data_IF_053618937225
#
_entry.id   IF_053618937225
#
_cell.length_a   1.000
_cell.length_b   1.000
_cell.length_c   1.000
_cell.angle_alpha   90.00
_cell.angle_beta   90.00
_cell.angle_gamma   90.00
#
_symmetry.space_group_name_H-M   'P 1'
#
loop_
_entity.id
_entity.type
_entity.pdbx_description
1 polymer ?
#
# COMPACT_ATOMS: atom_id res chain seq x y z
N UNK A 1 39.57 -47.68 32.45
CA UNK A 1 37.77 -47.12 31.77
C UNK A 1 37.74 -46.48 32.87
N UNK A 2 37.84 -45.17 32.41
CA UNK A 2 37.14 -43.28 32.96
C UNK A 2 36.06 -43.13 32.30
N UNK A 3 34.46 -43.05 32.46
CA UNK A 3 33.78 -41.98 31.28
C UNK A 3 33.65 -41.15 31.92
N UNK A 4 33.54 -39.69 31.09
CA UNK A 4 33.61 -38.71 31.38
C UNK A 4 32.62 -37.80 30.13
N UNK A 5 31.38 -38.00 30.56
CA UNK A 5 30.38 -37.48 30.04
C UNK A 5 30.45 -35.58 30.08
N UNK A 6 30.65 -35.97 28.22
CA UNK A 6 30.80 -33.60 28.30
C UNK A 6 28.93 -33.42 28.26
N UNK A 7 28.33 -32.99 29.19
CA UNK A 7 27.53 -32.13 29.06
C UNK A 7 27.62 -30.74 28.49
N UNK A 8 26.96 -30.79 26.93
CA UNK A 8 27.18 -29.63 26.34
C UNK A 8 25.97 -28.96 26.50
N UNK A 9 25.61 -27.67 27.06
CA UNK A 9 24.67 -26.20 27.53
C UNK A 9 24.60 -25.88 26.34
N UNK A 10 23.67 -25.50 25.51
CA UNK A 10 23.16 -24.74 24.46
C UNK A 10 22.29 -23.48 24.93
N UNK A 11 23.31 -22.58 25.00
CA UNK A 11 22.34 -21.30 25.10
C UNK A 11 21.47 -21.23 24.13
N UNK A 12 19.89 -21.59 24.53
CA UNK A 12 18.92 -20.57 23.58
C UNK A 12 18.52 -19.54 24.38
N UNK A 13 19.01 -18.86 23.38
CA UNK A 13 18.51 -17.25 23.28
C UNK A 13 16.95 -17.05 22.65
N UNK A 14 16.21 -16.63 23.52
CA UNK A 14 14.64 -17.03 22.76
C UNK A 14 14.84 -15.58 21.55
N UNK A 15 14.90 -16.24 20.13
CA UNK A 15 14.26 -15.51 19.18
C UNK A 15 13.27 -14.11 19.41
N UNK A 16 14.34 -13.39 19.31
CA UNK A 16 13.40 -11.81 19.18
C UNK A 16 12.72 -11.79 18.39
N UNK A 17 11.49 -12.08 18.40
CA UNK A 17 10.17 -11.90 16.98
C UNK A 17 10.45 -10.44 16.59
N UNK A 18 10.89 -10.02 15.25
CA UNK A 18 10.69 -8.94 14.64
C UNK A 18 8.78 -9.11 14.71
N UNK A 19 8.07 -8.20 15.57
CA UNK A 19 7.15 -8.04 15.22
C UNK A 19 6.56 -7.49 13.44
N UNK A 20 6.65 -8.17 13.09
CA UNK A 20 6.23 -7.93 11.56
C UNK A 20 4.85 -7.15 11.72
N UNK A 21 4.78 -5.71 11.56
CA UNK A 21 3.61 -4.73 11.75
C UNK A 21 2.98 -5.60 10.45
N UNK A 22 1.26 -6.04 10.89
CA UNK A 22 0.66 -6.34 9.96
C UNK A 22 0.08 -5.48 8.56
N UNK A 23 0.75 -6.31 7.21
CA UNK A 23 0.51 -5.57 6.52
C UNK A 23 -0.87 -5.00 6.35
N UNK A 24 -1.29 -3.63 6.65
CA UNK A 24 -2.43 -2.76 6.59
C UNK A 24 -2.98 -3.32 4.82
N UNK A 25 -4.16 -4.13 4.93
CA UNK A 25 -5.01 -4.59 4.45
C UNK A 25 -5.33 -3.63 3.16
N UNK A 26 -4.98 -3.40 2.13
CA UNK A 26 -5.07 -2.33 1.08
C UNK A 26 -6.99 -2.40 1.20
N UNK A 27 -7.69 -1.02 1.31
CA UNK A 27 -8.95 -0.59 0.91
C UNK A 27 -9.38 -1.41 -0.24
N UNK A 28 -8.32 -1.42 -1.10
CA UNK A 28 -8.84 -2.01 -2.56
C UNK A 28 -8.73 -3.72 -2.92
N UNK A 29 -8.37 -4.13 -1.58
CA UNK A 29 -8.68 -5.97 -1.53
C UNK A 29 -9.46 -5.57 -1.40
N UNK A 30 -10.92 -7.04 -2.04
CA UNK A 30 -12.57 -7.06 -1.65
C UNK A 30 -12.48 -7.79 -0.70
N UNK A 31 -13.40 -7.95 0.51
CA UNK A 31 -13.73 -8.29 1.65
C UNK A 31 -13.79 -9.76 1.33
N UNK A 32 -13.78 -11.09 1.63
CA UNK A 32 -14.01 -12.39 0.66
C UNK A 32 -15.10 -12.46 1.40
N UNK A 33 -15.80 -13.41 0.45
CA UNK A 33 -17.28 -14.09 0.08
C UNK A 33 -17.85 -14.00 1.74
N UNK A 34 -17.22 -14.69 2.62
CA UNK A 34 -17.59 -15.44 4.28
C UNK A 34 -17.28 -14.03 4.77
N UNK A 35 -16.46 -13.66 4.98
CA UNK A 35 -16.43 -11.92 5.54
C UNK A 35 -17.51 -11.13 5.12
N UNK A 36 -18.11 -10.84 3.74
CA UNK A 36 -19.24 -10.29 3.55
C UNK A 36 -20.29 -10.97 3.58
N UNK A 37 -20.60 -12.33 3.91
CA UNK A 37 -22.43 -13.05 4.41
C UNK A 37 -21.90 -12.54 5.72
N UNK A 38 -21.62 -12.55 6.71
CA UNK A 38 -20.99 -12.65 8.11
C UNK A 38 -21.24 -10.75 8.02
N UNK A 39 -21.35 -9.91 7.73
CA UNK A 39 -21.36 -8.58 7.49
C UNK A 39 -22.86 -8.34 7.11
N UNK A 40 -23.22 -9.04 6.26
CA UNK A 40 -24.87 -9.21 5.66
C UNK A 40 -25.89 -9.81 6.70
N UNK A 41 -25.03 -10.71 7.40
CA UNK A 41 -26.19 -11.59 8.15
C UNK A 41 -26.88 -10.69 9.63
N UNK A 42 -25.81 -9.10 10.33
CA UNK A 42 -26.25 -8.68 10.67
C UNK A 42 -27.70 -7.76 10.32
N UNK A 43 -27.61 -7.63 9.22
CA UNK A 43 -28.92 -6.66 8.09
C UNK A 43 -29.75 -7.24 7.65
N UNK A 44 -30.71 -7.84 7.60
CA UNK A 44 -31.74 -8.07 6.75
C UNK A 44 -32.88 -8.93 7.71
N UNK A 45 -34.15 -8.27 7.63
CA UNK A 45 -35.38 -9.17 7.99
C UNK A 45 -36.16 -8.51 7.18
N UNK A 46 -36.84 -9.13 6.38
CA UNK A 46 -38.38 -8.58 5.20
C UNK A 46 -38.31 -8.29 3.87
N UNK A 47 -38.76 -9.04 2.97
CA UNK A 47 -39.46 -8.43 1.90
C UNK A 47 -40.89 -8.06 1.69
N UNK A 48 -41.64 -7.92 0.46
CA UNK A 48 -41.22 -8.30 -0.65
C UNK A 48 -41.18 -7.63 -2.03
N UNK A 49 -42.25 -8.52 -3.56
CA UNK A 49 -41.26 -7.82 -4.40
C UNK A 49 -42.03 -7.51 -5.64
N UNK A 50 -41.30 -6.38 -6.53
CA UNK A 50 -41.89 -5.84 -7.30
C UNK A 50 -41.10 -6.20 -8.62
N UNK A 51 -41.48 -6.41 -9.98
CA UNK A 51 -40.68 -6.84 -11.44
C UNK A 51 -40.79 -5.76 -11.82
N UNK A 52 -39.83 -4.86 -11.22
CA UNK A 52 -38.78 -3.41 -11.95
C UNK A 52 -37.47 -4.66 -12.76
N UNK A 53 -36.52 -4.38 -13.37
CA UNK A 53 -35.76 -4.82 -14.18
C UNK A 53 -34.49 -4.50 -13.08
N UNK A 54 -34.37 -5.95 -12.22
CA UNK A 54 -33.82 -5.68 -10.97
C UNK A 54 -32.52 -5.04 -10.49
N UNK A 55 -32.84 -3.63 -10.15
CA UNK A 55 -31.37 -3.01 -9.92
C UNK A 55 -30.14 -3.82 -9.68
N UNK A 56 -29.19 -3.56 -10.39
CA UNK A 56 -27.91 -4.27 -10.39
C UNK A 56 -26.86 -4.64 -9.14
N UNK A 57 -26.79 -5.38 -8.51
CA UNK A 57 -26.72 -5.73 -6.86
C UNK A 57 -25.26 -6.19 -6.55
N UNK A 58 -24.68 -5.90 -5.58
CA UNK A 58 -23.28 -5.76 -5.32
C UNK A 58 -23.03 -7.21 -5.31
N UNK A 59 -24.29 -8.38 -4.94
CA UNK A 59 -23.15 -9.41 -5.63
C UNK A 59 -23.33 -9.69 -6.96
N UNK A 60 -23.78 -9.05 -7.94
CA UNK A 60 -23.69 -9.07 -9.40
C UNK A 60 -22.42 -8.65 -9.58
N UNK A 61 -22.02 -7.08 -9.40
CA UNK A 61 -21.02 -7.01 -9.83
C UNK A 61 -19.74 -6.32 -8.91
N UNK A 62 -19.92 -6.54 -7.62
CA UNK A 62 -19.25 -6.20 -6.38
C UNK A 62 -19.14 -4.75 -5.83
N UNK A 63 -19.38 -3.61 -6.71
CA UNK A 63 -19.68 -2.32 -6.32
C UNK A 63 -21.00 -2.20 -6.98
N UNK A 64 -22.11 -2.03 -6.84
CA UNK A 64 -23.28 -1.53 -7.68
C UNK A 64 -23.40 0.23 -7.33
N UNK A 65 -22.93 0.94 -6.66
CA UNK A 65 -22.77 2.14 -6.66
C UNK A 65 -22.17 3.03 -8.12
N UNK A 66 -20.70 2.28 -8.47
CA UNK A 66 -20.03 2.42 -9.43
C UNK A 66 -20.59 1.85 -11.10
N UNK A 67 -21.73 1.00 -11.02
CA UNK A 67 -22.01 0.09 -12.18
C UNK A 67 -22.78 1.69 -13.20
N UNK A 68 -22.36 1.76 -14.14
CA UNK A 68 -22.39 2.43 -15.54
C UNK A 68 -22.59 3.78 -15.00
N UNK A 69 -21.50 4.26 -14.51
CA UNK A 69 -20.81 5.37 -14.22
C UNK A 69 -19.75 5.35 -15.28
N UNK A 70 -19.60 6.33 -15.90
CA UNK A 70 -18.16 6.97 -16.68
C UNK A 70 -16.77 7.16 -15.90
N UNK A 71 -16.21 6.39 -16.50
CA UNK A 71 -14.76 6.66 -16.22
C UNK A 71 -13.85 7.80 -16.51
N UNK A 72 -13.70 8.69 -15.49
CA UNK A 72 -13.12 9.97 -15.66
C UNK A 72 -11.64 10.04 -15.24
N UNK A 73 -10.49 10.48 -15.76
CA UNK A 73 -8.92 10.68 -15.82
C UNK A 73 -9.01 11.76 -14.62
N UNK A 74 -8.32 11.91 -13.47
CA UNK A 74 -8.70 12.84 -12.44
C UNK A 74 -7.04 13.22 -12.02
N UNK A 75 -5.89 12.70 -12.65
CA UNK A 75 -4.89 13.58 -12.92
C UNK A 75 -3.69 12.35 -12.83
N UNK A 76 -2.25 13.42 -12.67
CA UNK A 76 -1.52 12.38 -12.37
C UNK A 76 -0.68 13.33 -11.48
N UNK A 77 0.40 12.33 -10.33
CA UNK A 77 1.46 12.75 -9.90
C UNK A 77 2.48 11.78 -10.09
N UNK A 78 3.70 11.41 -9.42
CA UNK A 78 5.01 11.16 -9.29
C UNK A 78 5.60 11.34 -8.06
N UNK A 79 6.46 10.11 -8.23
CA UNK A 79 7.42 10.38 -6.84
C UNK A 79 8.72 9.55 -6.96
N UNK A 80 9.74 10.07 -6.92
CA UNK A 80 11.66 9.23 -6.97
C UNK A 80 11.64 9.07 -5.63
N UNK A 81 12.55 8.03 -5.71
CA UNK A 81 13.63 7.52 -4.49
C UNK A 81 14.66 7.07 -5.17
N UNK A 82 15.89 7.24 -4.17
CA UNK A 82 17.09 7.18 -5.04
C UNK A 82 17.68 6.34 -3.32
N UNK A 83 18.28 5.05 -3.69
CA UNK A 83 18.90 4.48 -2.52
C UNK A 83 20.48 4.60 -3.11
N UNK A 84 21.80 4.71 -2.42
CA UNK A 84 23.15 5.21 -3.20
C UNK A 84 24.01 5.44 -1.87
N UNK A 85 24.95 5.44 -1.72
CA UNK A 85 26.24 5.52 -1.03
C UNK A 85 26.42 6.65 -0.41
N UNK A 86 25.67 7.91 -1.42
CA UNK A 86 25.80 9.47 -0.89
C UNK A 86 24.37 9.49 -1.00
N UNK A 87 24.21 10.36 -0.74
CA UNK A 87 22.72 11.80 -0.69
C UNK A 87 23.41 12.88 -1.58
N UNK A 88 23.38 12.94 -2.84
CA UNK A 88 24.17 14.17 -3.09
C UNK A 88 22.73 15.27 -3.23
N UNK A 89 21.80 15.20 -2.92
CA UNK A 89 20.90 16.18 -3.28
C UNK A 89 20.66 16.94 -4.65
N UNK A 90 20.54 16.21 -5.81
CA UNK A 90 20.09 16.51 -6.96
C UNK A 90 19.24 16.93 -7.14
N UNK A 91 18.25 15.53 -6.76
CA UNK A 91 16.39 16.35 -6.43
C UNK A 91 16.20 16.74 -4.99
N UNK A 92 15.92 17.75 -4.90
CA UNK A 92 15.42 17.81 -3.21
C UNK A 92 13.79 16.93 -3.17
N UNK A 93 13.13 16.89 -4.28
CA UNK A 93 12.17 16.59 -3.90
C UNK A 93 11.48 15.03 -4.02
N UNK A 94 13.01 14.18 -4.36
CA UNK A 94 13.38 12.89 -4.73
C UNK A 94 13.39 12.35 -3.21
N UNK A 95 12.99 11.47 -2.49
CA UNK A 95 13.45 10.46 -1.40
C UNK A 95 14.84 9.96 -1.38
N UNK A 96 15.89 10.06 -0.30
CA UNK A 96 17.03 9.64 -0.82
C UNK A 96 17.56 9.31 0.51
N UNK A 97 17.87 7.60 0.32
CA UNK A 97 18.81 6.89 1.52
C UNK A 97 20.30 6.44 1.18
N UNK A 98 21.00 6.65 2.47
CA UNK A 98 22.11 5.87 2.32
C UNK A 98 22.20 4.75 2.44
N UNK A 99 22.63 3.75 1.53
CA UNK A 99 22.51 2.06 1.66
C UNK A 99 23.72 2.03 3.32
N UNK A 100 23.12 0.70 3.79
CA UNK A 100 24.31 0.31 4.88
C UNK A 100 25.57 -0.50 4.08
N UNK A 101 26.78 -0.93 4.54
CA UNK A 101 27.18 -1.60 3.80
C UNK A 101 26.75 -2.91 4.02
N UNK A 102 26.24 -3.83 2.26
CA UNK A 102 26.86 -5.27 2.64
C UNK A 102 27.24 -6.05 3.67
N UNK A 103 26.76 -6.71 4.56
CA UNK A 103 25.50 -7.36 4.47
C UNK A 103 24.30 -7.02 5.06
N UNK A 104 24.50 -5.67 5.65
CA UNK A 104 23.36 -5.22 6.73
C UNK A 104 22.69 -4.46 5.87
N UNK A 105 21.21 -4.61 6.21
CA UNK A 105 20.04 -4.15 5.40
C UNK A 105 20.03 -2.46 5.30
N UNK A 106 19.10 -1.85 4.44
CA UNK A 106 19.09 -0.21 4.92
C UNK A 106 17.56 -0.39 4.88
N UNK A 107 16.89 0.17 5.92
CA UNK A 107 15.31 0.57 5.54
C UNK A 107 15.32 1.74 5.25
N UNK A 108 14.17 2.03 4.43
CA UNK A 108 13.47 3.36 4.31
C UNK A 108 12.11 3.78 4.79
N UNK A 109 11.79 4.79 4.33
CA UNK A 109 10.77 5.18 4.67
C UNK A 109 10.47 6.75 3.95
N UNK A 110 9.48 7.04 3.66
CA UNK A 110 8.98 8.35 2.96
C UNK A 110 7.72 8.52 2.64
N UNK A 111 7.31 9.97 3.44
CA UNK A 111 6.03 10.29 3.67
C UNK A 111 5.89 11.52 2.11
N UNK A 112 4.79 11.72 1.47
CA UNK A 112 4.73 13.06 1.02
C UNK A 112 5.59 13.15 -1.14
N UNK A 113 6.22 12.21 -0.95
CA UNK A 113 7.13 12.37 -1.87
C UNK A 113 5.95 12.86 -3.55
N UNK A 114 5.19 12.58 -3.24
CA UNK A 114 4.20 13.10 -4.43
C UNK A 114 3.20 13.08 -4.10
N UNK A 115 2.36 14.37 -4.45
CA UNK A 115 0.52 14.40 -4.21
C UNK A 115 -0.16 15.36 -5.10
N UNK A 116 -1.69 14.46 -5.15
CA UNK A 116 -2.60 15.44 -6.16
C UNK A 116 -3.40 15.76 -5.24
N UNK A 117 -4.40 17.09 -5.64
CA UNK A 117 -5.54 17.37 -4.68
C UNK A 117 -6.14 17.63 -5.49
N UNK A 118 -7.67 16.89 -5.29
CA UNK A 118 -9.00 17.09 -6.52
C UNK A 118 -10.05 17.92 -5.74
N UNK A 119 -10.04 18.47 -6.33
CA UNK A 119 -11.93 19.30 -6.30
C UNK A 119 -12.61 18.34 -5.61
N UNK A 120 -13.57 19.01 -4.92
CA UNK A 120 -14.86 18.39 -4.25
C UNK A 120 -15.30 18.15 -5.76
N UNK A 121 -16.44 17.02 -5.62
CA UNK A 121 -17.22 16.22 -6.82
C UNK A 121 -16.32 15.78 -8.00
N UNK A 122 -15.00 15.43 -8.18
CA UNK A 122 -14.13 14.98 -9.11
C UNK A 122 -14.45 13.54 -9.29
N UNK A 123 -14.97 12.92 -8.58
CA UNK A 123 -15.71 11.59 -8.47
C UNK A 123 -16.85 11.48 -7.70
N UNK A 124 -17.87 10.74 -7.88
CA UNK A 124 -19.20 10.11 -7.58
C UNK A 124 -19.35 9.13 -6.22
N UNK A 125 -18.56 7.90 -6.68
CA UNK A 125 -18.45 6.51 -5.68
C UNK A 125 -17.01 6.13 -5.73
N UNK A 126 -16.05 5.99 -6.19
CA UNK A 126 -15.23 5.72 -6.70
C UNK A 126 -13.89 6.25 -6.90
N UNK A 127 -12.84 6.41 -6.30
CA UNK A 127 -11.50 6.47 -6.40
C UNK A 127 -10.48 5.12 -6.96
N UNK A 128 -9.76 5.19 -8.08
CA UNK A 128 -8.78 4.11 -8.23
C UNK A 128 -7.46 4.73 -8.58
N UNK A 129 -6.74 3.74 -8.54
CA UNK A 129 -5.15 4.21 -8.80
C UNK A 129 -4.91 3.17 -10.34
N UNK A 130 -3.99 3.71 -11.24
CA UNK A 130 -3.31 2.99 -11.75
C UNK A 130 -1.59 3.35 -11.18
N UNK A 131 -0.98 2.17 -11.00
CA UNK A 131 0.62 2.73 -10.20
C UNK A 131 1.52 1.78 -11.16
N UNK A 132 2.36 3.07 -11.57
CA UNK A 132 3.62 2.54 -12.71
C UNK A 132 4.75 2.09 -11.90
N UNK A 133 5.15 1.55 -10.99
CA UNK A 133 6.80 1.55 -10.88
C UNK A 133 7.52 1.39 -12.19
N UNK A 134 8.92 2.02 -12.16
CA UNK A 134 9.68 1.91 -12.88
C UNK A 134 11.50 1.80 -11.82
N UNK A 135 11.31 0.57 -11.61
CA UNK A 135 12.68 0.31 -11.21
C UNK A 135 14.18 0.03 -12.04
N UNK A 136 15.49 0.83 -11.34
CA UNK A 136 16.39 0.43 -12.08
C UNK A 136 17.33 -0.12 -10.73
N UNK A 137 17.94 -1.15 -10.42
CA UNK A 137 18.56 -1.74 -9.44
C UNK A 137 19.72 -2.47 -9.62
N UNK A 138 20.84 -1.45 -9.19
CA UNK A 138 22.03 -2.42 -9.39
C UNK A 138 22.11 -3.42 -7.62
N UNK A 139 22.78 -4.63 -8.06
CA UNK A 139 22.95 -5.76 -7.03
C UNK A 139 24.61 -5.85 -7.12
N UNK A 140 24.82 -6.00 -6.03
CA UNK A 140 26.23 -6.64 -5.73
C UNK A 140 26.23 -7.24 -4.45
N UNK A 141 27.19 -8.47 -4.66
CA UNK A 141 27.73 -8.99 -3.52
C UNK A 141 29.65 -8.75 -3.06
N UNK A 142 29.79 -8.02 -2.46
CA UNK A 142 31.17 -7.40 -2.35
C UNK A 142 31.50 -8.79 -1.26
N UNK A 143 31.22 -9.48 -0.76
CA UNK A 143 31.54 -10.69 0.45
C UNK A 143 32.24 -12.11 0.00
N UNK A 144 32.93 -12.64 -0.18
CA UNK A 144 33.44 -14.11 -0.15
C UNK A 144 32.30 -15.05 0.25
N UNK A 145 31.13 -14.97 0.32
CA UNK A 145 30.54 -15.61 0.27
C UNK A 145 28.74 -15.78 -0.52
N UNK A 146 28.04 -16.47 -1.07
CA UNK A 146 27.14 -16.73 -1.70
C UNK A 146 25.96 -16.00 -0.80
N UNK A 147 25.39 -14.91 -1.80
CA UNK A 147 24.13 -14.03 -0.55
C UNK A 147 22.91 -14.11 -1.21
N UNK A 148 21.99 -13.69 -1.03
CA UNK A 148 20.53 -13.29 -1.33
C UNK A 148 20.41 -11.58 -1.71
N UNK A 149 20.31 -11.70 -2.74
CA UNK A 149 20.16 -9.63 -2.63
C UNK A 149 18.68 -9.70 -2.85
N UNK A 150 18.19 -8.78 -2.00
CA UNK A 150 16.49 -8.42 -1.47
C UNK A 150 16.44 -6.74 -1.19
N UNK A 151 15.19 -6.29 -2.19
CA UNK A 151 14.44 -5.28 -2.19
C UNK A 151 13.18 -5.38 -2.38
N UNK A 152 13.03 -4.78 -1.29
CA UNK A 152 11.18 -4.91 -0.87
C UNK A 152 10.77 -3.31 -0.75
N UNK A 153 9.91 -3.05 -1.80
CA UNK A 153 9.00 -2.09 -1.21
C UNK A 153 7.41 -2.22 -1.21
N UNK A 154 6.80 -0.89 0.10
CA UNK A 154 5.41 -1.05 0.16
C UNK A 154 4.44 -0.06 -0.06
N UNK A 155 4.56 0.58 -1.43
CA UNK A 155 3.83 1.91 -1.56
C UNK A 155 2.24 1.87 -0.37
N UNK A 156 1.77 3.14 -0.04
CA UNK A 156 0.67 3.32 0.85
C UNK A 156 0.35 5.03 -0.12
N UNK A 157 -1.07 4.91 0.22
CA UNK A 157 -1.88 6.45 -0.06
C UNK A 157 -2.11 6.97 1.45
N UNK A 158 -2.09 8.32 1.82
CA UNK A 158 -2.52 8.95 2.69
C UNK A 158 -3.82 9.88 1.51
N UNK A 159 -4.92 9.67 2.32
CA UNK A 159 -6.17 10.67 1.67
C UNK A 159 -6.51 11.17 2.66
N UNK A 160 -6.51 12.40 2.53
CA UNK A 160 -6.90 13.68 3.28
C UNK A 160 -8.02 13.66 2.74
N UNK A 161 -9.35 14.00 3.78
CA UNK A 161 -10.51 14.84 3.68
C UNK A 161 -10.73 15.87 4.81
N UNK A 162 -11.34 17.24 4.20
CA UNK A 162 -12.34 17.48 5.61
C UNK A 162 -12.83 16.47 6.54
N UNK A 163 -13.58 15.46 5.67
CA UNK A 163 -15.25 15.04 6.32
C UNK A 163 -14.36 13.61 7.68
N UNK A 164 -12.91 13.34 7.26
CA UNK A 164 -12.04 13.12 8.19
C UNK A 164 -11.78 13.58 9.62
N UNK A 165 -11.53 14.83 9.26
CA UNK A 165 -11.43 15.69 10.28
C UNK A 165 -12.60 16.05 11.63
N UNK A 166 -13.82 15.45 11.38
CA UNK A 166 -15.01 15.38 12.52
C UNK A 166 -14.53 14.60 13.67
N UNK A 167 -14.56 15.60 14.71
CA UNK A 167 -14.48 15.19 16.09
C UNK A 167 -15.08 14.22 16.21
N UNK A 168 -14.52 12.87 16.69
CA UNK A 168 -14.82 11.69 17.00
C UNK A 168 -15.17 10.66 16.22
N UNK A 169 -14.94 10.57 15.24
CA UNK A 169 -15.08 9.81 14.07
C UNK A 169 -13.37 9.18 14.31
N UNK A 170 -13.71 8.11 14.82
CA UNK A 170 -12.63 6.41 14.85
C UNK A 170 -12.55 6.17 13.48
N UNK A 171 -11.08 5.88 13.52
CA UNK A 171 -10.61 4.71 12.27
C UNK A 171 -10.70 3.61 12.89
N UNK A 172 -11.96 2.75 12.65
CA UNK A 172 -11.89 0.95 13.09
C UNK A 172 -10.75 0.31 13.18
N UNK A 173 -9.86 0.42 11.93
CA UNK A 173 -8.42 -0.96 11.75
C UNK A 173 -7.84 -0.06 12.68
N UNK A 174 -7.17 0.77 13.18
CA UNK A 174 -6.21 1.58 13.80
C UNK A 174 -6.94 1.82 15.39
N UNK A 175 -7.93 1.83 15.46
CA UNK A 175 -8.50 2.47 16.76
C UNK A 175 -8.48 3.79 17.28
N UNK A 176 -8.09 4.56 16.79
CA UNK A 176 -7.30 6.03 16.79
C UNK A 176 -8.48 7.18 16.00
N UNK A 177 -8.39 8.03 16.41
CA UNK A 177 -8.99 9.12 15.40
C UNK A 177 -8.15 8.77 14.03
N UNK A 178 -9.30 9.57 13.34
CA UNK A 178 -9.03 9.85 11.48
C UNK A 178 -8.09 10.83 11.93
N UNK A 179 -8.33 11.95 12.23
CA UNK A 179 -7.64 13.09 12.33
C UNK A 179 -7.30 14.12 11.23
N UNK A 180 -8.73 13.47 10.30
CA UNK A 180 -8.69 14.29 8.63
C UNK A 180 -7.97 13.83 7.60
N UNK A 181 -6.94 12.44 8.02
CA UNK A 181 -6.43 11.47 7.08
C UNK A 181 -6.98 10.10 7.70
N UNK A 182 -6.91 9.43 6.09
CA UNK A 182 -6.54 7.70 6.42
C UNK A 182 -5.42 7.01 5.53
N UNK A 183 -4.83 6.16 5.83
CA UNK A 183 -3.72 5.67 5.19
C UNK A 183 -4.20 4.39 4.60
N UNK A 184 -4.30 4.25 2.91
CA UNK A 184 -4.26 2.92 2.62
C UNK A 184 -3.49 1.76 1.89
N UNK A 185 -3.26 0.92 2.10
CA UNK A 185 -2.03 0.21 1.42
C UNK A 185 -2.51 -0.08 -0.49
N UNK A 186 -1.18 -0.05 -1.30
CA UNK A 186 -1.80 -0.69 -2.69
C UNK A 186 -1.25 -2.06 -2.62
N UNK A 187 -2.13 -2.69 -4.20
CA UNK A 187 -1.37 -4.01 -3.93
C UNK A 187 0.16 -4.40 -4.91
N UNK A 188 0.84 -2.91 -5.33
CA UNK A 188 2.21 -2.84 -6.12
C UNK A 188 2.85 -2.95 -4.93
N UNK A 189 3.30 -3.78 -3.24
CA UNK A 189 4.28 -3.82 -3.35
C UNK A 189 5.21 -5.46 -3.61
N UNK A 190 6.33 -5.04 -3.56
CA UNK A 190 6.78 -5.92 -4.31
C UNK A 190 8.01 -6.65 -3.22
N UNK A 191 8.43 -7.88 -3.48
CA UNK A 191 9.35 -8.34 -2.72
C UNK A 191 10.21 -9.14 -3.98
N UNK A 192 12.02 -8.47 -4.25
CA UNK A 192 12.43 -8.82 -4.99
C UNK A 192 13.69 -9.83 -3.99
N UNK A 193 13.93 -11.08 -4.81
CA UNK A 193 15.55 -11.95 -4.01
C UNK A 193 16.01 -12.80 -5.14
N UNK A 194 17.37 -12.02 -5.48
CA UNK A 194 18.22 -12.84 -6.42
C UNK A 194 19.36 -13.06 -5.71
N UNK A 195 19.71 -14.82 -6.28
CA UNK A 195 20.69 -15.13 -5.49
C UNK A 195 21.99 -14.91 -6.30
N UNK A 196 22.98 -14.32 -5.38
CA UNK A 196 24.15 -13.62 -6.13
C UNK A 196 25.60 -14.37 -5.56
N UNK A 197 26.40 -14.77 -6.64
CA UNK A 197 27.95 -15.54 -6.12
C UNK A 197 28.81 -13.97 -5.73
N UNK A 198 29.22 -14.88 -5.28
CA UNK A 198 30.70 -13.75 -4.35
C UNK A 198 31.65 -12.70 -5.34
N UNK A 199 31.19 -11.84 -4.89
CA UNK A 199 32.12 -10.98 -6.59
C UNK A 199 30.96 -10.38 -7.56
N UNK A 200 29.94 -10.58 -7.99
CA UNK A 200 28.89 -10.27 -8.25
C UNK A 200 28.25 -9.58 -8.35
N UNK A 201 28.76 -8.63 -9.32
CA UNK A 201 27.13 -7.51 -9.44
C UNK A 201 26.71 -7.21 -11.33
N UNK A 202 25.49 -7.04 -11.29
CA UNK A 202 24.81 -6.23 -12.12
C UNK A 202 23.71 -5.31 -12.22
N UNK A 203 23.06 -4.90 -13.09
CA UNK A 203 21.89 -4.11 -12.75
C UNK A 203 20.40 -4.68 -13.64
N UNK A 204 19.43 -4.54 -12.95
CA UNK A 204 18.07 -5.12 -13.36
C UNK A 204 17.86 -3.82 -13.42
N UNK A 205 16.75 -3.59 -14.38
CA UNK A 205 15.27 -2.96 -14.99
C UNK A 205 14.43 -3.82 -14.93
N UNK A 206 12.86 -3.12 -13.71
CA UNK A 206 11.94 -3.69 -14.19
C UNK A 206 11.08 -2.55 -13.97
N UNK A 207 9.72 -3.22 -14.41
CA UNK A 207 8.66 -1.93 -15.20
C UNK A 207 7.71 -3.23 -14.96
N UNK A 208 6.01 -2.64 -13.94
CA UNK A 208 5.28 -3.71 -13.86
C UNK A 208 4.25 -2.43 -13.38
N UNK A 209 3.09 -2.40 -14.18
CA UNK A 209 1.97 -1.25 -13.43
C UNK A 209 0.74 -2.37 -12.83
N UNK A 210 0.54 -1.94 -11.75
CA UNK A 210 -0.58 -2.32 -11.03
C UNK A 210 -1.83 -1.17 -11.36
N UNK A 211 -2.87 -2.12 -11.18
CA UNK A 211 -4.43 -1.24 -11.27
C UNK A 211 -5.09 -1.46 -10.03
N UNK A 212 -5.79 -0.65 -9.20
CA UNK A 212 -6.29 -1.03 -8.00
C UNK A 212 -7.56 -1.58 -8.65
N UNK A 213 -7.83 -2.54 -7.39
CA UNK A 213 -8.48 -3.79 -7.32
C UNK A 213 -9.80 -3.32 -7.42
N UNK A 214 -10.59 -3.22 -6.16
CA UNK A 214 -11.61 -2.99 -6.01
C UNK A 214 -12.28 -1.47 -5.54
N UNK A 215 -10.75 -0.59 -6.34
CA UNK A 215 -10.97 1.11 -6.14
C UNK A 215 -10.31 1.27 -4.89
N UNK A 216 -9.19 1.90 -4.58
CA UNK A 216 -8.50 2.71 -3.02
C UNK A 216 -9.66 3.49 -2.73
N UNK A 217 -10.36 3.66 -2.83
CA UNK A 217 -11.61 4.52 -2.20
C UNK A 217 -12.99 4.23 -2.68
N UNK A 218 -13.91 3.36 -2.16
CA UNK A 218 -15.40 3.56 -2.73
C UNK A 218 -16.14 3.71 -1.34
N UNK A 219 -17.75 4.15 -1.88
CA UNK A 219 -18.63 4.16 -0.79
C UNK A 219 -18.78 3.20 -0.04
N UNK A 220 -18.47 1.92 -0.74
CA UNK A 220 -18.67 0.68 0.01
C UNK A 220 -17.25 0.22 1.18
N UNK A 221 -16.33 0.52 0.81
CA UNK A 221 -14.97 0.37 1.53
C UNK A 221 -15.19 1.59 2.53
N UNK A 222 -15.50 2.99 2.35
CA UNK A 222 -15.83 4.10 3.52
C UNK A 222 -16.80 3.51 4.31
N UNK A 223 -17.85 2.55 4.05
CA UNK A 223 -18.55 2.52 4.87
C UNK A 223 -18.59 0.95 5.53
N UNK A 224 -17.94 -0.14 4.63
CA UNK A 224 -17.47 -1.56 5.08
C UNK A 224 -16.53 -0.82 6.05
N UNK A 225 -15.34 -1.05 5.40
CA UNK A 225 -13.86 -0.85 6.21
C UNK A 225 -13.54 0.51 6.98
N UNK A 226 -14.22 1.51 6.92
CA UNK A 226 -14.13 2.85 7.67
C UNK A 226 -15.28 3.23 8.69
N UNK A 227 -15.99 2.63 8.44
CA UNK A 227 -17.17 2.87 9.32
C UNK A 227 -18.38 4.26 9.33
N UNK A 228 -18.05 4.83 8.28
CA UNK A 228 -18.71 6.16 7.37
C UNK A 228 -20.10 5.64 7.41
N UNK A 229 -20.91 6.81 7.79
CA UNK A 229 -22.18 6.97 7.76
C UNK A 229 -22.37 7.29 6.00
N UNK A 230 -24.17 7.17 5.38
CA UNK A 230 -24.03 7.65 4.28
C UNK A 230 -24.08 9.03 3.79
N UNK A 231 -24.55 10.00 5.32
CA UNK A 231 -24.38 11.20 5.02
C UNK A 231 -22.90 11.71 5.33
N UNK A 232 -21.52 10.76 5.90
CA UNK A 232 -20.35 10.84 5.57
C UNK A 232 -19.85 11.00 4.16
N UNK A 233 -20.20 9.70 3.99
CA UNK A 233 -19.92 9.13 2.94
C UNK A 233 -20.33 10.47 1.41
N UNK A 234 -21.31 10.90 1.69
CA UNK A 234 -22.17 11.51 0.22
C UNK A 234 -20.95 13.05 0.68
N UNK A 235 -20.71 13.86 1.87
CA UNK A 235 -20.14 14.75 1.82
C UNK A 235 -18.56 14.28 1.84
N UNK A 236 -18.09 13.30 1.66
CA UNK A 236 -16.63 12.70 1.67
C UNK A 236 -16.66 13.21 0.03
N UNK A 237 -17.44 12.76 -0.81
CA UNK A 237 -17.07 13.01 -1.87
C UNK A 237 -17.38 14.20 -2.90
N UNK A 238 -18.11 15.08 -1.76
CA UNK A 238 -18.67 16.73 -2.32
C UNK A 238 -17.49 17.42 -1.89
N UNK A 239 -16.29 17.61 -1.16
CA UNK A 239 -15.42 18.28 -0.80
C UNK A 239 -13.83 17.73 -1.28
N UNK A 240 -12.75 18.40 -1.13
CA UNK A 240 -11.84 18.34 -2.03
C UNK A 240 -11.30 16.87 -1.35
N UNK A 241 -10.38 16.75 -1.73
CA UNK A 241 -9.58 15.25 -0.94
C UNK A 241 -8.28 15.45 -1.98
N UNK A 242 -6.99 15.31 -1.00
CA UNK A 242 -5.53 15.21 -1.45
C UNK A 242 -5.52 14.14 -1.05
N UNK A 243 -4.78 13.36 -2.67
CA UNK A 243 -3.80 12.31 -2.54
C UNK A 243 -2.66 12.18 -2.15
N UNK A 244 -1.74 11.99 -1.40
CA UNK A 244 -0.13 12.15 -1.36
C UNK A 244 0.34 9.95 -1.07
N UNK A 245 1.56 10.17 -1.51
CA UNK A 245 2.08 8.90 -2.45
C UNK A 245 2.95 8.88 -0.93
N UNK A 246 3.13 7.62 -0.47
CA UNK A 246 4.58 7.11 0.61
C UNK A 246 4.78 5.98 0.24
N UNK A 247 5.86 5.25 0.80
CA UNK A 247 7.10 4.10 0.31
C UNK A 247 7.74 4.07 1.69
N UNK A 248 7.86 2.68 1.65
CA UNK A 248 8.51 2.26 2.72
C UNK A 248 8.92 1.09 2.10
N UNK A 249 10.11 0.48 2.38
CA UNK A 249 11.01 -0.58 2.17
C UNK A 249 12.67 -0.62 2.76
N UNK A 250 12.92 -1.77 2.28
CA UNK A 250 14.39 -2.35 2.65
C UNK A 250 15.13 -2.81 1.51
N UNK A 251 16.56 -2.51 1.38
CA UNK A 251 17.46 -2.77 0.41
C UNK A 251 18.96 -3.65 1.02
N UNK A 252 19.15 -4.96 0.70
CA UNK A 252 20.62 -5.40 1.00
C UNK A 252 21.02 -6.46 0.18
N UNK A 253 22.34 -6.19 0.13
CA UNK A 253 23.20 -6.32 -1.27
C UNK A 253 22.50 -5.45 -2.64
N UNK A 254 21.79 -4.47 -2.52
CA UNK A 254 21.81 -3.17 -3.10
C UNK A 254 23.34 -2.80 -3.50
N UNK A 255 23.88 -1.84 -4.48
CA UNK A 255 24.85 -0.91 -4.74
C UNK A 255 24.19 0.28 -4.75
N UNK A 256 23.12 0.64 -5.51
CA UNK A 256 22.38 1.56 -5.67
C UNK A 256 21.15 1.30 -6.61
N UNK A 257 19.92 2.15 -5.94
CA UNK A 257 18.69 1.71 -6.90
C UNK A 257 17.77 3.21 -7.48
N UNK A 258 17.33 3.21 -8.28
CA UNK A 258 16.85 4.12 -8.67
C UNK A 258 15.18 3.94 -8.80
N UNK A 259 14.34 4.57 -7.99
CA UNK A 259 12.84 3.98 -7.73
C UNK A 259 12.17 5.05 -8.45
N UNK A 260 10.83 4.89 -9.44
CA UNK A 260 10.40 5.68 -10.18
C UNK A 260 9.35 5.25 -9.96
N UNK A 261 7.91 5.99 -9.48
CA UNK A 261 6.72 5.86 -9.51
C UNK A 261 5.53 6.92 -10.11
N UNK A 262 4.75 6.59 -11.40
CA UNK A 262 4.03 6.69 -11.60
C UNK A 262 2.64 6.81 -11.13
N UNK A 263 1.70 7.64 -10.47
CA UNK A 263 0.51 7.89 -9.85
C UNK A 263 -0.75 8.58 -11.25
N UNK A 264 -1.52 7.32 -11.27
CA UNK A 264 -2.81 8.13 -12.25
C UNK A 264 -3.80 8.20 -11.38
N UNK A 265 -4.43 8.93 -10.99
CA UNK A 265 -5.70 8.66 -10.33
C UNK A 265 -6.76 8.92 -11.62
N UNK A 266 -8.14 8.11 -11.39
CA UNK A 266 -9.11 7.60 -12.12
C UNK A 266 -10.65 7.76 -11.01
N UNK A 267 -11.60 8.35 -11.19
CA UNK A 267 -12.79 8.36 -10.88
C UNK A 267 -13.99 8.15 -11.70
N UNK A 268 -15.25 8.53 -11.02
CA UNK A 268 -16.62 7.57 -11.61
C UNK A 268 -17.62 9.45 -11.64
#
# INVERSE_FOLDING_TARGET
>A
MVATAATAWAYSRPAEQVKLEPVKQGADIPASSRQRKLSLSAAKAAAPISISAAAVTDEDVGDSDSFGRNLRWLGLADMAVELTDACPGVDPDAGCQVLNPAPVATPFAFEDLGHITLPGKSTQSLLCYWFSPVLTVRYANPTPNQALARLRYTPTLTIENPVLATPGLIDPTTGLPFDGKLITGMTSSELFEVPLAPGVAFNERTRDSAVCIAGSISRKSLADTYGLSDAQIKEFFKKPTTVRMNISGSAQYVESASLYFGLRLIGD
#
